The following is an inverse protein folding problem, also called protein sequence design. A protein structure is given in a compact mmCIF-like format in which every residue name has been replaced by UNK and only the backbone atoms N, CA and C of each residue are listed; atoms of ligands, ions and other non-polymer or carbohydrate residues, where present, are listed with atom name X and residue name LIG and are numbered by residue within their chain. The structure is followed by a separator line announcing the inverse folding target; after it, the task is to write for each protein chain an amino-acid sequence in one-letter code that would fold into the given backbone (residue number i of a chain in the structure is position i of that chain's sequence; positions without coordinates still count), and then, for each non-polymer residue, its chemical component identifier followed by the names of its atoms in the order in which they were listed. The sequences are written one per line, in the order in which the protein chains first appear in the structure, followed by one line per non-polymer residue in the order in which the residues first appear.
data_IF_017930923125
#
_entry.id   IF_017930923125
#
_cell.length_a   1.000
_cell.length_b   1.000
_cell.length_c   1.000
_cell.angle_alpha   90.00
_cell.angle_beta   90.00
_cell.angle_gamma   90.00
#
_symmetry.space_group_name_H-M   'P 1'
#
loop_
_entity.id
_entity.type
_entity.pdbx_description
1 polymer ?
#
# COMPACT_ATOMS: atom_id res chain seq x y z
N UNK A 1 -28.58 19.91 14.01
CA UNK A 1 -27.22 19.18 14.44
C UNK A 1 -26.26 19.55 15.29
N UNK A 2 -25.40 20.70 14.77
CA UNK A 2 -24.45 21.30 15.34
C UNK A 2 -24.45 22.33 16.77
N UNK A 3 -25.91 22.62 16.14
CA UNK A 3 -26.26 23.68 17.52
C UNK A 3 -27.18 22.44 18.56
N UNK A 4 -27.82 21.22 18.43
CA UNK A 4 -28.34 19.97 19.09
C UNK A 4 -27.41 19.70 19.46
N UNK A 5 -26.40 18.99 19.62
CA UNK A 5 -25.27 18.76 19.90
C UNK A 5 -24.61 19.40 21.16
N UNK A 6 -25.26 20.30 21.54
CA UNK A 6 -24.77 21.42 22.88
C UNK A 6 -23.38 20.92 22.39
N UNK A 7 -22.13 21.26 21.93
CA UNK A 7 -20.96 21.07 22.27
C UNK A 7 -19.83 19.97 22.66
N UNK A 8 -21.03 18.70 22.76
CA UNK A 8 -20.67 17.29 22.69
C UNK A 8 -19.36 16.69 21.52
N UNK A 9 -19.87 17.28 19.88
CA UNK A 9 -19.27 16.91 18.86
C UNK A 9 -17.71 18.00 18.83
N UNK A 10 -16.94 17.75 18.43
CA UNK A 10 -15.08 18.32 17.68
C UNK A 10 -16.17 18.60 16.06
N UNK A 11 -15.86 19.41 15.33
CA UNK A 11 -15.26 19.37 14.43
C UNK A 11 -14.18 19.79 13.92
N UNK A 12 -13.61 18.79 12.78
CA UNK A 12 -12.98 19.11 11.72
C UNK A 12 -12.72 19.21 10.49
N UNK A 13 -12.37 20.93 10.34
CA UNK A 13 -12.14 21.55 9.22
C UNK A 13 -11.06 21.55 8.58
N UNK A 14 -10.95 21.03 7.78
CA UNK A 14 -9.06 21.02 7.01
C UNK A 14 -9.79 22.23 5.91
N UNK A 15 -8.18 22.47 5.51
CA UNK A 15 -8.08 24.28 4.86
C UNK A 15 -9.11 25.03 5.47
N UNK A 16 -9.16 25.34 6.58
CA UNK A 16 -9.73 26.12 7.70
C UNK A 16 -10.39 27.83 6.87
N UNK A 17 -8.37 28.10 5.89
CA UNK A 17 -8.95 29.14 5.51
C UNK A 17 -9.52 29.37 4.58
N UNK A 18 -10.27 28.31 3.24
CA UNK A 18 -10.71 28.41 2.81
C UNK A 18 -12.50 28.89 3.09
N UNK A 19 -12.54 28.46 4.38
CA UNK A 19 -14.04 28.53 5.10
C UNK A 19 -13.83 30.24 5.19
N UNK A 20 -13.00 30.60 6.00
CA UNK A 20 -12.97 31.79 6.44
C UNK A 20 -12.35 33.15 5.21
N UNK A 21 -11.22 32.88 4.37
CA UNK A 21 -10.80 33.78 3.14
C UNK A 21 -11.95 33.75 2.33
N UNK A 22 -13.19 32.92 1.72
CA UNK A 22 -14.04 33.24 0.82
C UNK A 22 -14.33 34.47 0.46
N UNK A 23 -14.51 35.12 1.73
CA UNK A 23 -15.06 36.79 1.91
C UNK A 23 -14.56 37.48 0.79
N UNK A 24 -13.09 37.65 0.72
CA UNK A 24 -12.37 38.27 -0.41
C UNK A 24 -12.45 37.90 -2.05
N UNK A 25 -12.76 36.72 -2.68
CA UNK A 25 -13.36 36.19 -3.72
C UNK A 25 -14.53 36.81 -4.04
N UNK A 26 -14.92 37.48 -5.05
CA UNK A 26 -16.06 38.05 -5.48
C UNK A 26 -16.96 36.28 -6.08
N UNK A 27 -17.70 35.66 -5.32
CA UNK A 27 -18.71 35.06 -5.35
C UNK A 27 -18.72 33.83 -4.68
N UNK A 28 -17.94 33.44 -3.28
CA UNK A 28 -17.75 33.07 -2.65
C UNK A 28 -18.70 32.98 -1.38
N UNK A 29 -19.20 32.59 -0.96
CA UNK A 29 -20.06 32.12 0.38
C UNK A 29 -19.46 32.54 1.39
N UNK A 30 -18.99 33.23 2.39
CA UNK A 30 -18.68 33.45 3.35
C UNK A 30 -19.25 33.00 4.69
N UNK A 31 -18.59 31.64 4.89
CA UNK A 31 -19.13 31.49 5.91
C UNK A 31 -18.74 31.65 7.45
N UNK A 32 -17.72 32.71 7.45
CA UNK A 32 -16.67 32.97 8.65
C UNK A 32 -18.23 34.15 9.67
N UNK A 33 -18.88 34.85 8.14
CA UNK A 33 -20.07 35.25 9.05
C UNK A 33 -20.55 34.53 9.81
N UNK A 34 -21.22 33.45 9.66
CA UNK A 34 -21.92 31.98 10.73
C UNK A 34 -21.45 31.39 11.42
N UNK A 35 -19.49 31.70 11.53
CA UNK A 35 -18.56 30.65 12.44
C UNK A 35 -18.14 31.56 13.67
N UNK A 36 -17.99 32.83 13.18
CA UNK A 36 -17.78 33.93 14.49
C UNK A 36 -19.01 33.95 15.38
N UNK A 37 -20.15 34.11 15.40
CA UNK A 37 -21.16 34.47 16.30
C UNK A 37 -21.09 33.04 17.18
N UNK A 38 -20.51 31.40 16.58
CA UNK A 38 -20.75 30.13 17.39
C UNK A 38 -19.84 29.81 18.12
N UNK A 39 -18.55 30.26 17.33
CA UNK A 39 -17.54 30.48 17.89
C UNK A 39 -17.29 31.30 19.26
N UNK A 40 -17.61 32.78 19.42
CA UNK A 40 -17.70 33.55 20.24
C UNK A 40 -19.00 32.81 21.72
N UNK A 41 -20.19 32.09 21.05
CA UNK A 41 -20.69 31.60 22.26
C UNK A 41 -20.54 30.13 22.71
N UNK A 42 -19.25 29.97 22.14
CA UNK A 42 -18.93 28.48 22.41
C UNK A 42 -19.83 27.26 21.51
N UNK A 43 -20.80 27.62 21.20
CA UNK A 43 -21.63 26.49 20.46
C UNK A 43 -20.95 25.64 19.67
N UNK A 44 -19.75 25.91 19.25
CA UNK A 44 -19.12 25.03 18.20
C UNK A 44 -17.62 25.09 18.79
N UNK A 45 -17.07 23.71 18.62
CA UNK A 45 -16.26 23.37 19.12
C UNK A 45 -15.43 22.80 17.81
N UNK A 46 -14.20 23.61 17.38
CA UNK A 46 -13.71 22.64 16.55
C UNK A 46 -12.08 22.71 16.19
N UNK A 47 -11.43 21.64 15.31
CA UNK A 47 -10.09 21.68 14.77
C UNK A 47 -9.75 22.41 13.72
N UNK A 48 -9.24 23.15 13.61
CA UNK A 48 -8.97 23.85 11.54
C UNK A 48 -7.46 23.29 11.61
N UNK A 49 -7.10 23.05 10.27
CA UNK A 49 -6.15 22.66 9.49
C UNK A 49 -5.97 24.11 8.57
N UNK A 50 -4.61 23.86 8.62
CA UNK A 50 -4.26 25.59 7.60
C UNK A 50 -3.11 25.25 7.48
N UNK A 51 -1.93 26.23 6.27
CA UNK A 51 -0.61 26.24 6.34
C UNK A 51 -0.67 27.64 7.20
N UNK A 52 0.92 27.83 7.75
CA UNK A 52 1.74 29.05 8.49
C UNK A 52 0.96 30.62 7.44
N UNK A 53 0.88 30.37 6.00
CA UNK A 53 1.02 31.41 5.30
C UNK A 53 0.01 31.95 5.31
N UNK A 54 -1.01 30.96 5.28
CA UNK A 54 -2.20 31.05 5.23
C UNK A 54 -3.48 31.73 6.85
N UNK A 55 -3.01 30.86 7.24
CA UNK A 55 -3.10 31.78 9.20
C UNK A 55 -2.81 32.82 9.20
N UNK A 56 -1.41 33.52 9.03
CA UNK A 56 -0.77 34.89 8.93
C UNK A 56 -1.83 35.80 7.87
N UNK A 57 -2.59 35.30 7.17
CA UNK A 57 -3.32 36.32 6.08
C UNK A 57 -4.35 35.78 6.28
N UNK A 58 -5.37 35.21 6.97
CA UNK A 58 -6.77 35.24 7.28
C UNK A 58 -7.23 34.98 8.37
N UNK A 59 -6.53 34.83 9.09
CA UNK A 59 -6.62 34.34 10.89
C UNK A 59 -6.21 34.80 12.09
N UNK A 60 -4.44 35.23 12.00
CA UNK A 60 -4.06 36.57 12.38
C UNK A 60 -4.51 37.96 12.50
N UNK A 61 -5.20 38.20 11.36
CA UNK A 61 -5.33 39.52 10.97
C UNK A 61 -6.59 39.49 11.43
N UNK A 62 -7.76 38.66 11.88
CA UNK A 62 -8.86 39.00 12.51
C UNK A 62 -9.03 38.78 13.65
N UNK A 63 -9.02 39.48 14.77
CA UNK A 63 -9.20 39.96 15.90
C UNK A 63 -10.11 39.12 16.70
N UNK A 64 -11.51 38.63 15.57
CA UNK A 64 -12.46 37.73 15.85
C UNK A 64 -11.85 36.34 16.10
N UNK A 65 -11.25 36.03 15.19
CA UNK A 65 -10.91 34.39 15.26
C UNK A 65 -9.46 34.02 15.95
N UNK A 66 -8.83 35.11 15.98
CA UNK A 66 -7.21 35.05 16.27
C UNK A 66 -7.47 34.81 18.20
N UNK A 67 -8.86 35.40 18.77
CA UNK A 67 -9.03 35.36 20.07
C UNK A 67 -9.63 33.60 20.15
N UNK A 68 -10.02 33.25 19.37
CA UNK A 68 -10.70 31.93 19.65
C UNK A 68 -10.01 30.53 19.01
N UNK A 69 -9.14 31.16 18.32
CA UNK A 69 -8.01 30.13 17.98
C UNK A 69 -6.71 29.85 18.54
N UNK A 70 -6.25 28.77 19.12
CA UNK A 70 -4.74 28.46 19.95
C UNK A 70 -4.06 27.89 18.45
N UNK A 71 -3.11 29.16 17.87
CA UNK A 71 -2.32 27.86 16.97
C UNK A 71 -1.46 26.90 17.68
N UNK A 72 -1.21 25.89 17.17
CA UNK A 72 -0.44 24.47 17.56
C UNK A 72 -0.25 24.31 15.93
N UNK A 73 1.58 24.36 16.40
CA UNK A 73 2.69 24.15 14.98
C UNK A 73 2.23 22.57 15.08
N UNK A 74 2.00 22.19 13.68
CA UNK A 74 2.59 20.59 13.68
C UNK A 74 3.70 20.95 12.49
N UNK A 75 4.67 20.30 13.07
CA UNK A 75 5.98 20.52 11.46
C UNK A 75 6.02 18.61 11.07
N UNK A 76 6.96 18.98 9.88
CA UNK A 76 7.24 17.97 9.17
C UNK A 76 8.38 17.25 9.99
N UNK A 77 8.23 16.09 9.92
CA UNK A 77 8.65 14.93 11.50
C UNK A 77 10.43 14.91 10.45
N UNK A 78 11.20 14.52 11.33
CA UNK A 78 12.56 14.08 10.48
C UNK A 78 12.47 12.57 10.16
N UNK A 79 13.27 12.72 9.03
CA UNK A 79 14.11 11.05 8.30
C UNK A 79 13.72 10.28 9.30
N UNK A 80 13.92 10.16 11.24
CA UNK A 80 14.15 9.24 11.89
C UNK A 80 12.41 8.64 12.22
N UNK A 81 12.02 10.25 12.57
CA UNK A 81 10.38 9.97 13.18
C UNK A 81 9.91 9.48 11.95
N UNK A 82 9.98 9.62 10.79
CA UNK A 82 9.34 9.59 9.46
C UNK A 82 9.56 7.15 9.74
N UNK A 83 10.86 7.21 10.06
CA UNK A 83 10.71 5.34 9.72
C UNK A 83 10.30 4.99 11.04
N UNK A 84 10.17 5.53 12.50
CA UNK A 84 9.33 5.39 12.95
C UNK A 84 7.71 4.89 13.03
N UNK A 85 7.07 6.26 11.99
CA UNK A 85 5.51 6.80 11.44
C UNK A 85 5.58 5.31 10.72
N UNK A 86 6.36 5.11 9.64
CA UNK A 86 6.36 3.87 8.73
C UNK A 86 6.52 2.64 9.70
N UNK A 87 7.15 2.49 9.91
CA UNK A 87 6.96 1.28 11.11
C UNK A 87 5.41 0.76 11.96
N UNK A 88 5.09 2.06 12.04
CA UNK A 88 3.62 1.72 13.17
C UNK A 88 2.68 1.70 11.94
N UNK A 89 3.04 2.16 10.51
CA UNK A 89 1.72 1.66 9.61
C UNK A 89 2.00 0.69 8.64
N UNK A 90 3.37 0.06 8.74
CA UNK A 90 3.42 -0.98 7.95
C UNK A 90 3.01 -2.30 7.66
N UNK A 91 2.53 -2.80 9.02
CA UNK A 91 1.22 -4.33 8.68
C UNK A 91 0.49 -3.96 8.01
N UNK A 92 -0.14 -2.27 8.62
CA UNK A 92 -1.76 -1.99 7.72
C UNK A 92 -1.24 -2.08 6.23
N UNK A 93 -0.37 -1.83 5.58
CA UNK A 93 0.17 -1.47 4.63
C UNK A 93 0.25 -3.20 3.31
N UNK A 94 0.97 -4.05 4.08
CA UNK A 94 1.45 -5.40 4.15
C UNK A 94 0.12 -6.00 3.73
N UNK A 95 -0.85 -5.72 5.18
CA UNK A 95 -2.04 -6.10 4.78
C UNK A 95 -2.82 -5.42 3.22
N UNK A 96 -2.98 -4.43 3.33
CA UNK A 96 -3.82 -3.71 1.91
C UNK A 96 -3.50 -4.34 0.56
N UNK A 97 -1.67 -4.69 0.68
CA UNK A 97 -1.39 -5.05 -0.66
C UNK A 97 -0.97 -6.10 -0.78
N UNK A 98 -1.20 -7.17 0.57
CA UNK A 98 -0.77 -8.18 0.28
C UNK A 98 0.74 -8.73 -0.13
N UNK A 99 1.96 -7.85 0.48
CA UNK A 99 3.28 -7.78 0.20
C UNK A 99 3.57 -8.20 1.72
N UNK A 100 5.06 -8.25 1.99
CA UNK A 100 5.99 -7.85 3.37
C UNK A 100 6.96 -6.34 2.64
N UNK A 101 6.73 -6.17 3.55
CA UNK A 101 7.77 -4.68 3.89
C UNK A 101 8.78 -5.02 4.48
N UNK A 102 10.17 -4.99 3.54
CA UNK A 102 11.54 -5.33 4.36
C UNK A 102 11.54 -3.80 5.44
N UNK A 103 12.85 -3.80 6.75
CA UNK A 103 12.19 -2.89 6.98
C UNK A 103 13.48 -1.61 6.75
N UNK A 104 14.49 -1.91 5.54
CA UNK A 104 15.53 -1.33 5.12
C UNK A 104 14.64 -0.55 3.88
N UNK A 105 13.62 -1.09 3.60
CA UNK A 105 12.43 -0.45 2.50
C UNK A 105 12.06 0.65 2.87
N UNK A 106 11.92 0.95 4.38
CA UNK A 106 11.34 2.08 4.93
C UNK A 106 12.05 3.06 5.06
N UNK A 107 13.36 2.52 5.75
CA UNK A 107 14.49 3.38 5.29
C UNK A 107 14.93 4.05 4.29
N UNK A 108 15.17 3.30 3.50
CA UNK A 108 15.17 4.02 2.01
C UNK A 108 13.95 5.09 1.91
N UNK A 109 12.85 4.71 1.49
CA UNK A 109 11.64 5.34 1.59
C UNK A 109 11.79 6.62 2.28
N UNK A 110 12.07 6.82 3.17
CA UNK A 110 12.17 8.07 4.46
C UNK A 110 13.44 8.84 3.58
N UNK A 111 14.53 8.17 3.26
CA UNK A 111 16.08 8.56 3.19
C UNK A 111 15.56 9.18 1.74
N UNK A 112 15.09 8.91 0.57
CA UNK A 112 14.94 9.04 -0.91
C UNK A 112 14.04 10.04 -1.35
N UNK A 113 13.36 9.85 -0.89
CA UNK A 113 11.97 10.80 -0.69
C UNK A 113 12.30 12.25 -0.09
N UNK A 114 13.08 11.74 1.06
CA UNK A 114 13.83 13.13 1.58
C UNK A 114 14.63 14.38 0.85
N UNK A 115 15.60 12.66 -0.12
CA UNK A 115 16.79 14.13 -0.76
C UNK A 115 16.19 14.01 -2.23
N UNK A 116 14.95 13.72 -2.67
CA UNK A 116 14.84 13.80 -4.61
C UNK A 116 13.31 14.57 -4.45
N UNK A 117 12.58 14.35 -3.68
CA UNK A 117 11.54 14.77 -3.79
C UNK A 117 11.29 16.17 -2.64
N UNK A 118 11.86 17.39 -3.44
CA UNK A 118 11.64 18.44 -2.48
C UNK A 118 10.94 19.61 -2.46
N UNK A 119 9.70 19.13 -3.10
CA UNK A 119 8.57 19.74 -3.36
C UNK A 119 7.50 19.12 -2.82
N UNK A 120 7.30 18.01 -2.02
CA UNK A 120 6.64 17.24 -0.95
C UNK A 120 7.59 17.20 0.68
N UNK A 121 6.45 16.82 1.76
CA UNK A 121 6.80 16.91 2.92
C UNK A 121 6.28 15.78 3.28
N UNK A 122 7.78 15.33 4.69
CA UNK A 122 7.47 14.00 5.08
C UNK A 122 6.60 13.98 6.14
N UNK A 123 5.91 12.92 6.43
CA UNK A 123 6.08 11.46 5.73
C UNK A 123 5.09 11.20 5.14
N UNK A 124 4.20 11.88 4.43
CA UNK A 124 3.27 11.68 3.13
C UNK A 124 4.33 11.50 1.89
N UNK A 125 5.21 11.97 1.16
CA UNK A 125 5.66 11.84 0.46
C UNK A 125 6.45 10.42 0.35
N UNK A 126 7.02 10.02 1.95
CA UNK A 126 7.70 8.34 1.71
C UNK A 126 6.55 7.38 2.09
N UNK A 127 5.34 7.71 2.54
CA UNK A 127 4.66 6.96 2.57
C UNK A 127 3.87 6.73 0.96
N UNK A 128 3.99 7.77 -0.14
CA UNK A 128 3.57 7.33 -0.87
C UNK A 128 4.45 6.71 -1.81
N UNK A 129 5.87 6.52 -2.08
CA UNK A 129 7.04 5.46 -2.16
C UNK A 129 6.31 4.26 -1.93
N UNK A 130 6.41 3.98 -0.55
CA UNK A 130 5.74 2.31 0.35
C UNK A 130 4.95 2.03 -1.14
N UNK A 131 3.73 2.77 -0.68
CA UNK A 131 2.40 2.19 -1.19
C UNK A 131 2.47 1.84 -2.94
N UNK A 132 3.23 2.41 -3.64
CA UNK A 132 4.06 2.66 -5.04
C UNK A 132 4.32 1.10 -5.50
N UNK A 133 5.29 0.97 -4.25
CA UNK A 133 6.34 0.22 -4.47
C UNK A 133 5.69 -1.37 -3.98
N UNK A 134 4.76 -1.09 -2.78
CA UNK A 134 3.73 -2.76 -2.79
C UNK A 134 3.16 -2.38 -3.83
N UNK A 135 2.56 -1.48 -4.44
CA UNK A 135 1.60 -1.58 -5.66
C UNK A 135 1.82 -2.51 -6.47
N UNK A 136 3.34 -1.74 -7.28
CA UNK A 136 4.08 -2.38 -7.83
C UNK A 136 4.33 -4.27 -7.87
N UNK A 137 4.73 -4.47 -7.01
CA UNK A 137 4.89 -6.08 -6.49
C UNK A 137 3.54 -6.55 -6.04
N UNK A 138 2.84 -5.82 -6.01
CA UNK A 138 1.55 -6.51 -6.31
C UNK A 138 1.13 -6.88 -7.92
N UNK A 139 1.03 -6.18 -8.14
CA UNK A 139 1.43 -6.30 -10.10
C UNK A 139 1.36 -7.44 -10.73
N UNK A 140 2.94 -7.55 -9.77
CA UNK A 140 3.86 -8.55 -10.55
C UNK A 140 3.28 -9.34 -10.24
N UNK A 141 3.13 -10.19 -8.87
CA UNK A 141 2.83 -11.44 -8.35
C UNK A 141 1.65 -11.57 -8.97
N UNK A 142 0.44 -10.77 -9.49
CA UNK A 142 -0.41 -11.37 -9.77
C UNK A 142 -0.19 -11.40 -11.34
N UNK A 143 1.09 -11.03 -11.92
CA UNK A 143 0.99 -11.45 -13.73
C UNK A 143 2.12 -12.79 -13.72
N UNK A 144 2.15 -13.05 -15.01
CA UNK A 144 2.90 -14.19 -15.42
C UNK A 144 4.20 -13.96 -15.74
N UNK A 145 5.70 -14.47 -14.59
CA UNK A 145 6.77 -13.99 -14.84
C UNK A 145 7.21 -14.06 -15.48
N UNK A 146 8.05 -12.77 -16.39
CA UNK A 146 8.52 -12.87 -18.02
C UNK A 146 9.43 -14.07 -18.47
N UNK A 147 10.18 -14.95 -16.97
CA UNK A 147 10.84 -15.62 -17.54
C UNK A 147 9.95 -17.22 -18.52
N UNK A 148 8.43 -16.80 -17.80
CA UNK A 148 8.06 -18.45 -18.35
C UNK A 148 7.44 -17.61 -19.67
N UNK A 149 6.71 -16.16 -19.93
CA UNK A 149 6.81 -15.76 -21.17
C UNK A 149 7.74 -15.75 -22.18
N UNK A 150 9.17 -15.55 -22.31
CA UNK A 150 9.78 -15.49 -22.89
C UNK A 150 9.78 -16.98 -23.76
N UNK A 151 10.41 -17.67 -22.37
CA UNK A 151 10.28 -19.53 -22.93
C UNK A 151 8.78 -19.79 -23.85
N UNK A 152 8.01 -19.30 -23.52
CA UNK A 152 6.54 -19.68 -24.23
C UNK A 152 6.47 -19.24 -25.91
N UNK A 153 7.36 -17.59 -25.71
CA UNK A 153 7.30 -16.84 -27.24
C UNK A 153 8.50 -17.50 -28.02
N UNK A 154 9.23 -18.24 -27.30
CA UNK A 154 10.55 -19.02 -27.85
C UNK A 154 9.75 -20.40 -28.61
N UNK A 155 9.26 -21.02 -28.04
CA UNK A 155 8.55 -22.27 -28.11
C UNK A 155 7.39 -21.76 -29.52
N UNK A 156 6.40 -20.75 -29.35
CA UNK A 156 4.87 -20.18 -30.31
C UNK A 156 6.12 -20.32 -31.73
N UNK A 157 7.57 -19.41 -31.32
CA UNK A 157 8.33 -19.13 -32.88
C UNK A 157 8.63 -20.45 -33.09
N UNK A 158 9.01 -21.38 -32.86
CA UNK A 158 9.50 -22.67 -33.22
C UNK A 158 8.51 -23.56 -33.59
N UNK A 159 7.12 -23.29 -33.10
CA UNK A 159 5.90 -24.12 -33.68
C UNK A 159 5.55 -23.65 -34.75
N UNK A 160 5.50 -21.93 -35.24
CA UNK A 160 5.04 -21.45 -36.52
C UNK A 160 6.11 -21.60 -37.10
N UNK A 161 7.31 -22.01 -37.26
CA UNK A 161 8.29 -22.22 -38.16
C UNK A 161 7.90 -24.16 -38.36
N UNK A 162 7.54 -24.94 -37.55
CA UNK A 162 7.80 -26.47 -37.51
C UNK A 162 6.34 -26.02 -38.46
N UNK A 163 5.17 -25.23 -38.29
CA UNK A 163 3.93 -25.68 -38.97
C UNK A 163 4.17 -24.99 -40.82
N UNK A 164 4.79 -24.14 -41.32
CA UNK A 164 5.56 -24.12 -42.48
C UNK A 164 6.28 -24.85 -43.20
N UNK A 165 7.33 -25.61 -42.64
CA UNK A 165 8.01 -26.58 -42.83
C UNK A 165 7.20 -28.63 -43.01
N UNK A 166 5.84 -28.13 -42.31
CA UNK A 166 5.01 -29.70 -42.38
C UNK A 166 4.69 -29.86 -44.06
N UNK A 167 5.04 -28.46 -44.87
CA UNK A 167 4.21 -28.34 -46.27
C UNK A 167 5.80 -28.80 -46.88
N UNK A 168 6.38 -28.75 -46.33
CA UNK A 168 8.26 -29.24 -47.39
C UNK A 168 8.08 -30.78 -47.42
N UNK A 169 8.87 -31.74 -48.19
CA UNK A 169 8.69 -33.00 -48.83
C UNK A 169 10.27 -32.99 -48.73
N UNK A 170 11.40 -31.98 -48.69
CA UNK A 170 12.91 -32.68 -48.73
C UNK A 170 13.28 -33.05 -47.75
N UNK A 171 14.68 -34.00 -47.94
CA UNK A 171 15.03 -34.38 -46.87
C UNK A 171 15.47 -33.52 -45.84
N UNK A 172 16.52 -32.42 -45.89
CA UNK A 172 16.51 -31.52 -45.15
C UNK A 172 16.19 -30.79 -44.39
N UNK A 173 14.28 -30.39 -44.85
CA UNK A 173 13.45 -29.65 -44.23
C UNK A 173 12.31 -31.09 -43.59
N UNK A 174 12.73 -31.88 -43.71
CA UNK A 174 12.16 -33.23 -42.49
C UNK A 174 13.38 -32.79 -41.76
N UNK A 175 14.51 -33.20 -41.77
CA UNK A 175 15.11 -33.45 -40.82
C UNK A 175 15.55 -31.89 -39.63
N UNK A 176 15.21 -30.96 -40.11
CA UNK A 176 14.74 -29.80 -39.06
C UNK A 176 14.01 -29.55 -38.71
N UNK A 177 12.42 -29.71 -39.58
CA UNK A 177 11.04 -30.23 -38.77
C UNK A 177 11.38 -30.88 -37.16
N UNK A 178 12.37 -32.16 -37.59
CA UNK A 178 12.45 -32.87 -36.36
C UNK A 178 12.70 -32.46 -35.03
N UNK A 179 14.12 -31.78 -35.72
CA UNK A 179 15.17 -30.82 -34.80
C UNK A 179 14.48 -30.19 -33.89
N UNK A 180 13.32 -28.76 -34.85
CA UNK A 180 12.10 -27.90 -34.23
C UNK A 180 11.37 -28.40 -33.16
N UNK A 181 10.61 -29.83 -33.42
CA UNK A 181 9.76 -30.55 -32.28
C UNK A 181 10.69 -30.62 -31.29
N UNK A 182 11.82 -31.48 -31.16
CA UNK A 182 12.46 -31.73 -30.31
C UNK A 182 12.67 -30.65 -29.38
N UNK A 183 13.40 -29.67 -29.63
CA UNK A 183 13.54 -27.72 -29.09
C UNK A 183 12.05 -27.63 -28.50
N UNK A 184 10.86 -27.19 -29.48
CA UNK A 184 10.09 -27.29 -28.93
C UNK A 184 9.03 -27.51 -28.20
N UNK A 185 9.57 -28.93 -27.95
CA UNK A 185 8.84 -30.34 -26.53
C UNK A 185 9.78 -29.62 -25.31
N UNK A 186 11.13 -29.34 -25.84
CA UNK A 186 12.06 -29.24 -24.59
C UNK A 186 11.48 -27.89 -23.94
N UNK A 187 11.35 -27.22 -25.03
CA UNK A 187 10.43 -25.76 -23.95
C UNK A 187 9.68 -25.77 -23.65
N UNK A 188 8.74 -26.50 -24.05
CA UNK A 188 7.04 -26.72 -23.25
C UNK A 188 6.92 -27.12 -22.50
N UNK A 189 8.28 -27.99 -21.88
CA UNK A 189 8.30 -29.25 -20.82
C UNK A 189 8.90 -27.95 -19.75
N UNK A 190 9.63 -26.97 -20.40
CA UNK A 190 10.63 -26.23 -19.19
C UNK A 190 9.72 -25.37 -18.65
N UNK A 191 8.55 -24.57 -19.52
CA UNK A 191 7.60 -23.64 -19.19
C UNK A 191 6.64 -24.28 -18.58
N UNK A 192 6.32 -25.74 -18.95
CA UNK A 192 5.02 -26.29 -17.48
C UNK A 192 5.79 -26.58 -16.41
N UNK A 193 7.00 -27.02 -16.23
CA UNK A 193 7.82 -27.38 -15.19
C UNK A 193 7.84 -25.78 -14.14
N UNK A 194 8.32 -24.58 -15.00
CA UNK A 194 7.82 -23.31 -14.44
C UNK A 194 6.87 -22.71 -14.02
N UNK A 195 5.62 -23.08 -14.73
CA UNK A 195 4.55 -22.63 -14.24
C UNK A 195 3.32 -23.65 -13.15
N UNK A 196 4.06 -24.39 -13.28
CA UNK A 196 3.87 -25.28 -12.27
C UNK A 196 4.10 -24.82 -10.65
N UNK A 197 5.02 -25.10 -11.08
CA UNK A 197 6.20 -24.40 -9.95
C UNK A 197 5.49 -22.92 -8.99
N UNK A 198 5.55 -22.06 -10.36
CA UNK A 198 4.77 -20.56 -10.07
C UNK A 198 3.54 -21.08 -9.56
N UNK A 199 2.74 -21.60 -9.85
CA UNK A 199 1.10 -21.69 -9.21
C UNK A 199 1.13 -21.83 -7.80
N UNK A 200 2.18 -22.73 -7.49
CA UNK A 200 2.27 -23.69 -6.23
C UNK A 200 2.71 -21.79 -5.31
N UNK A 201 4.01 -21.35 -6.14
CA UNK A 201 4.45 -20.03 -5.18
C UNK A 201 3.16 -19.61 -4.63
N UNK A 202 2.51 -19.32 -5.86
CA UNK A 202 1.05 -17.90 -6.13
C UNK A 202 0.19 -18.52 -4.91
N UNK A 203 -0.02 -19.52 -5.04
CA UNK A 203 -1.05 -20.48 -4.06
C UNK A 203 -0.79 -19.81 -3.05
N UNK A 204 0.40 -19.91 -2.01
CA UNK A 204 1.07 -19.92 -0.56
C UNK A 204 0.89 -18.64 -0.49
N UNK A 205 1.33 -17.74 -1.13
CA UNK A 205 1.39 -16.06 -0.94
C UNK A 205 -0.42 -15.95 -1.21
N UNK A 206 -1.24 -16.50 -1.53
CA UNK A 206 -3.00 -16.45 -1.46
C UNK A 206 -3.49 -16.24 -0.25
N UNK A 207 -3.01 -17.91 0.40
CA UNK A 207 -3.04 -18.50 1.09
C UNK A 207 -2.49 -17.35 2.29
N UNK A 208 -1.16 -16.81 2.81
CA UNK A 208 -0.59 -15.87 3.50
C UNK A 208 -1.57 -14.90 3.63
N UNK A 209 -1.96 -14.13 2.43
CA UNK A 209 -2.29 -12.69 2.58
C UNK A 209 -3.92 -12.77 3.14
N UNK A 210 -4.62 -14.02 2.71
CA UNK A 210 -6.30 -14.46 3.54
C UNK A 210 -6.35 -14.74 5.36
N UNK A 211 -4.59 -15.47 5.68
CA UNK A 211 -4.94 -15.21 6.97
C UNK A 211 -4.13 -13.65 7.80
N UNK A 212 -3.07 -13.00 6.57
CA UNK A 212 -2.71 -11.63 7.61
C UNK A 212 -4.22 -10.97 7.62
N UNK A 213 -5.29 -10.66 6.78
CA UNK A 213 -6.07 -10.21 6.53
C UNK A 213 -7.21 -10.45 7.72
N UNK A 214 -7.33 -11.80 7.84
CA UNK A 214 -8.18 -12.73 9.22
C UNK A 214 -7.31 -12.02 10.36
N UNK A 215 -5.81 -12.45 10.70
CA UNK A 215 -5.28 -11.43 11.80
C UNK A 215 -6.11 -10.41 11.81
N UNK A 216 -6.19 -9.35 11.19
CA UNK A 216 -6.07 -7.63 11.47
C UNK A 216 -7.52 -7.49 11.35
N UNK A 217 -8.32 -8.18 10.55
CA UNK A 217 -9.89 -8.09 11.12
C UNK A 217 -9.70 -8.75 12.71
N UNK A 218 -9.56 -9.26 13.03
CA UNK A 218 -9.55 -10.30 14.34
C UNK A 218 -8.92 -9.46 15.59
N UNK A 219 -8.06 -8.76 15.14
CA UNK A 219 -7.43 -7.85 15.99
C UNK A 219 -8.31 -6.74 16.29
N UNK A 220 -8.59 -6.04 15.18
CA UNK A 220 -9.91 -4.62 14.82
C UNK A 220 -11.20 -5.75 16.10
N UNK A 221 -11.58 -6.48 16.01
CA UNK A 221 -12.98 -7.47 16.51
C UNK A 221 -12.21 -7.01 17.85
N UNK A 222 -11.64 -7.50 18.21
CA UNK A 222 -10.98 -7.49 19.53
C UNK A 222 -11.17 -6.23 20.50
N UNK A 223 -10.14 -5.04 19.94
CA UNK A 223 -10.51 -3.88 20.15
C UNK A 223 -11.23 -3.34 20.19
N UNK A 224 -12.33 -3.48 19.59
CA UNK A 224 -14.22 -3.48 19.42
C UNK A 224 -14.65 -3.86 20.36
N UNK A 225 -14.44 -4.96 20.40
CA UNK A 225 -14.85 -5.66 21.82
C UNK A 225 -14.26 -5.19 23.24
N UNK A 226 -13.13 -4.80 23.40
CA UNK A 226 -12.72 -4.20 24.56
C UNK A 226 -13.54 -3.22 24.95
N UNK A 227 -13.67 -2.39 23.79
CA UNK A 227 -14.54 -0.94 24.21
C UNK A 227 -15.69 -0.95 24.58
N UNK A 228 -16.17 -1.67 24.09
CA UNK A 228 -17.37 -2.10 24.83
C UNK A 228 -17.96 -2.79 26.11
N UNK A 229 -16.57 -3.17 26.42
CA UNK A 229 -16.22 -3.73 27.36
C UNK A 229 -16.73 -5.38 27.67
N UNK A 230 -16.19 -6.05 26.29
CA UNK A 230 -17.38 -7.49 26.30
C UNK A 230 -15.59 -8.02 26.11
N UNK A 231 -15.48 -8.30 27.32
CA UNK A 231 -14.09 -8.85 27.58
C UNK A 231 -13.96 -10.29 27.67
N UNK A 232 -14.66 -11.18 27.60
CA UNK A 232 -14.89 -11.94 27.26
C UNK A 232 -14.54 -12.35 25.89
N UNK A 233 -15.39 -11.99 24.74
CA UNK A 233 -15.31 -11.69 23.62
C UNK A 233 -13.48 -11.60 22.84
N UNK A 234 -13.23 -10.31 23.51
CA UNK A 234 -12.02 -10.03 23.40
C UNK A 234 -11.00 -11.07 24.13
N UNK A 235 -10.78 -11.36 24.78
CA UNK A 235 -10.02 -12.69 25.42
C UNK A 235 -10.14 -13.73 24.55
N UNK A 236 -11.65 -14.11 23.89
CA UNK A 236 -11.85 -15.53 23.08
C UNK A 236 -10.46 -14.84 21.69
N UNK A 237 -10.57 -13.89 21.14
CA UNK A 237 -9.83 -13.29 20.18
C UNK A 237 -8.46 -13.24 20.06
N UNK A 238 -8.33 -12.50 21.44
CA UNK A 238 -6.96 -12.60 21.75
C UNK A 238 -5.69 -13.44 22.18
N UNK A 239 -6.60 -14.07 22.88
CA UNK A 239 -5.57 -15.41 23.58
C UNK A 239 -5.77 -16.88 22.76
N UNK A 240 -7.33 -16.89 22.38
CA UNK A 240 -7.52 -18.05 21.25
C UNK A 240 -7.42 -18.04 19.55
N UNK A 241 -7.93 -17.62 18.71
CA UNK A 241 -8.04 -16.89 17.90
C UNK A 241 -7.17 -16.35 17.08
N UNK A 242 -6.36 -15.66 17.56
CA UNK A 242 -4.93 -14.52 16.97
C UNK A 242 -4.11 -15.28 17.06
N UNK A 243 -3.85 -16.30 18.08
CA UNK A 243 -2.57 -17.10 18.22
C UNK A 243 -2.51 -18.51 17.30
N UNK A 244 -4.00 -18.97 17.01
CA UNK A 244 -4.36 -19.79 16.25
C UNK A 244 -3.76 -19.51 14.27
N UNK A 245 -4.16 -18.40 14.08
CA UNK A 245 -3.79 -17.60 13.26
C UNK A 245 -2.26 -17.37 12.76
N UNK A 246 -1.71 -16.35 13.86
CA UNK A 246 -0.67 -16.54 13.62
C UNK A 246 0.67 -17.61 13.29
N UNK A 247 0.04 -19.04 13.96
CA UNK A 247 0.60 -20.42 14.06
C UNK A 247 0.59 -20.84 12.49
N UNK A 248 -0.86 -20.63 11.86
CA UNK A 248 -1.28 -21.06 10.89
C UNK A 248 -0.67 -20.44 9.28
N UNK A 249 -0.38 -19.02 10.03
CA UNK A 249 0.58 -17.63 8.95
C UNK A 249 2.29 -18.03 9.28
N UNK A 250 2.39 -18.94 9.98
CA UNK A 250 3.92 -19.34 10.32
C UNK A 250 4.33 -20.54 9.50
N UNK A 251 3.07 -21.36 9.68
CA UNK A 251 3.50 -22.62 8.84
C UNK A 251 3.76 -22.28 7.35
N UNK A 252 2.68 -21.19 6.35
CA UNK A 252 2.34 -21.08 5.35
C UNK A 252 3.60 -20.38 4.68
N UNK A 253 4.36 -18.93 5.55
CA UNK A 253 5.85 -18.82 5.76
C UNK A 253 6.53 -19.27 5.62
N UNK A 254 6.54 -20.73 6.35
CA UNK A 254 7.73 -21.53 6.34
C UNK A 254 7.93 -22.81 5.39
N UNK A 255 6.55 -22.49 4.63
CA UNK A 255 6.49 -23.90 3.18
C UNK A 255 6.58 -22.65 2.08
N UNK A 256 6.43 -21.20 2.37
CA UNK A 256 7.11 -20.81 1.26
C UNK A 256 8.46 -20.78 0.96
N UNK A 257 9.51 -20.19 2.01
CA UNK A 257 10.84 -20.57 2.13
C UNK A 257 11.55 -21.63 1.49
N UNK A 258 10.68 -22.90 1.85
CA UNK A 258 11.24 -23.78 1.71
C UNK A 258 10.97 -24.24 -0.16
N UNK A 259 10.01 -23.73 -0.34
CA UNK A 259 9.60 -23.59 -2.05
C UNK A 259 10.62 -22.88 -2.47
N UNK A 260 10.87 -21.85 -2.46
CA UNK A 260 11.60 -20.83 -2.81
C UNK A 260 13.15 -21.11 -2.75
N UNK A 261 13.86 -22.09 -1.64
CA UNK A 261 15.06 -22.21 -1.47
C UNK A 261 15.43 -22.98 -2.75
N UNK A 262 14.36 -23.94 -3.51
CA UNK A 262 14.50 -24.76 -4.63
C UNK A 262 14.73 -23.31 -5.85
N UNK A 263 13.98 -22.98 -6.10
CA UNK A 263 13.83 -21.87 -6.97
C UNK A 263 12.39 -20.76 -6.87
N UNK A 264 13.08 -19.83 -6.76
CA UNK A 264 12.39 -18.45 -6.29
C UNK A 264 11.54 -17.68 -7.56
N UNK A 265 10.58 -17.75 -8.22
CA UNK A 265 9.89 -17.38 -8.94
C UNK A 265 9.10 -15.57 -8.86
N UNK A 266 8.58 -15.82 -7.72
CA UNK A 266 7.92 -14.63 -7.39
C UNK A 266 8.84 -14.22 -6.04
N UNK A 267 8.68 -12.61 -5.93
CA UNK A 267 9.01 -11.47 -5.38
C UNK A 267 8.32 -11.21 -4.26
N UNK A 268 8.31 -11.31 -3.02
CA UNK A 268 6.92 -11.58 -2.12
C UNK A 268 7.31 -9.84 -1.04
N UNK A 269 9.16 -9.44 -0.98
CA UNK A 269 8.53 -8.22 -0.19
C UNK A 269 9.31 -7.33 -1.20
N UNK A 270 8.89 -6.11 -0.45
CA UNK A 270 9.20 -5.05 -0.75
C UNK A 270 10.94 -4.27 -0.26
N UNK A 271 12.00 -4.64 -0.83
CA UNK A 271 13.13 -3.98 -0.57
C UNK A 271 14.03 -2.59 -1.00
N UNK A 272 14.72 -2.33 -0.36
CA UNK A 272 15.24 -1.10 -1.19
C UNK A 272 15.63 -0.42 -2.48
N UNK A 273 15.69 -1.82 -3.49
CA UNK A 273 15.83 -1.66 -4.25
C UNK A 273 14.60 -1.45 -4.94
N UNK A 274 13.34 -1.78 -5.25
CA UNK A 274 12.02 -1.48 -5.38
C UNK A 274 11.57 0.42 -5.03
N UNK A 275 11.86 0.64 -3.88
CA UNK A 275 11.87 1.84 -3.16
C UNK A 275 13.30 2.70 -4.44
N UNK A 276 13.99 2.22 -4.74
CA UNK A 276 14.54 3.23 -5.54
C UNK A 276 14.40 3.04 -7.06
N UNK A 277 13.67 2.13 -7.83
CA UNK A 277 12.76 2.12 -8.98
C UNK A 277 11.64 2.87 -9.29
N UNK A 278 10.81 3.11 -8.25
CA UNK A 278 9.93 4.01 -7.94
C UNK A 278 10.42 5.72 -7.80
N UNK A 279 11.50 6.02 -7.16
CA UNK A 279 11.90 7.71 -6.89
C UNK A 279 12.98 7.59 -8.37
N UNK A 280 13.22 6.89 -9.26
CA UNK A 280 14.31 7.15 -10.48
C UNK A 280 13.27 7.12 -11.89
#
# INVERSE_FOLDING_TARGET
EIKEAEGKTIMFIDELHAVVGAGAAEGAVDASSMLKPMLARGELRCIGATTINEYRKYIEKDTALERRFQPIMVREPSVEDTISILRGIKEKYEVHHGVRIQDQALVSASILSNRYISDRFLPDKAIDLIDEACSHLRIEIDSMPTEIDDIDRKAQQLEIEATALRKEKDNRSVERLEKLNKRMNELKKQSQDMKEHWNIEKEIIQNIRSLKEKIDRTRTEAELAERESNLQKAAELRYGTLPELDKKLKIENDRLVKIQKEKKMLKEEVDEEDIAEVVS
#
